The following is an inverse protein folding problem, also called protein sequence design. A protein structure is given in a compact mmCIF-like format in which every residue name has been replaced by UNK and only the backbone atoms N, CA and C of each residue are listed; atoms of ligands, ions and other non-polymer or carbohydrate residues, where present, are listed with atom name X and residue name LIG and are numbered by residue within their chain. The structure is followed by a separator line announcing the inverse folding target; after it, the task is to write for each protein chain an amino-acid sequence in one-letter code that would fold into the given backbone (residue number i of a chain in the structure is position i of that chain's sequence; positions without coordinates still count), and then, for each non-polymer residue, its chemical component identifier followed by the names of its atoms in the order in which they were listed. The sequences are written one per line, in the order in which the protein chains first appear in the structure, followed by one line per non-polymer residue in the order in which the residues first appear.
data_IF_929724064430
#
_entry.id   IF_929724064430
#
_cell.length_a   1.000
_cell.length_b   1.000
_cell.length_c   1.000
_cell.angle_alpha   90.00
_cell.angle_beta   90.00
_cell.angle_gamma   90.00
#
_symmetry.space_group_name_H-M   'P 1'
#
loop_
_entity.id
_entity.type
_entity.pdbx_description
1 polymer ?
#
# COMPACT_ATOMS: atom_id res chain seq x y z
N UNK A 1 -4.51 -22.28 14.02
CA UNK A 1 -4.91 -20.94 14.66
C UNK A 1 -3.18 -20.04 14.99
N UNK A 2 -3.20 -19.08 14.43
CA UNK A 2 -1.64 -18.74 14.62
C UNK A 2 -1.65 -17.74 15.92
N UNK A 3 -0.51 -17.78 16.59
CA UNK A 3 -0.14 -17.13 17.68
C UNK A 3 0.02 -16.21 16.86
N UNK A 4 -0.20 -14.71 18.18
CA UNK A 4 0.40 -13.31 17.82
C UNK A 4 2.25 -13.28 17.39
N UNK A 5 2.73 -14.39 18.44
CA UNK A 5 4.41 -14.10 18.21
C UNK A 5 4.99 -14.63 17.19
N UNK A 6 3.89 -15.69 16.34
CA UNK A 6 4.31 -15.65 14.79
C UNK A 6 4.19 -14.97 13.89
N UNK A 7 3.10 -13.94 13.76
CA UNK A 7 2.65 -12.93 13.43
C UNK A 7 3.89 -11.39 13.84
N UNK A 8 4.02 -11.56 15.08
CA UNK A 8 5.17 -10.41 14.91
C UNK A 8 6.73 -11.02 14.30
N UNK A 9 6.65 -12.70 14.63
CA UNK A 9 8.06 -13.00 13.90
C UNK A 9 8.10 -12.94 12.75
N UNK A 10 7.21 -13.18 12.04
CA UNK A 10 7.12 -12.74 10.73
C UNK A 10 7.13 -11.66 10.01
N UNK A 11 6.99 -10.39 10.48
CA UNK A 11 6.87 -9.03 10.40
C UNK A 11 8.32 -8.65 10.99
N UNK A 12 8.51 -8.97 11.71
CA UNK A 12 10.04 -8.37 12.25
C UNK A 12 11.43 -9.42 10.95
N UNK A 13 11.09 -10.79 10.00
CA UNK A 13 11.75 -11.37 9.61
C UNK A 13 11.55 -10.64 8.12
N UNK A 14 10.50 -10.21 8.08
CA UNK A 14 10.30 -9.15 6.70
C UNK A 14 10.19 -7.75 6.60
N UNK A 15 10.91 -7.04 7.87
CA UNK A 15 11.18 -6.10 8.09
C UNK A 15 12.35 -5.23 7.06
N UNK A 16 12.67 -4.25 6.32
CA UNK A 16 13.63 -3.71 5.36
C UNK A 16 13.57 -5.04 3.95
N UNK A 17 12.53 -6.09 3.80
CA UNK A 17 12.12 -6.15 2.27
C UNK A 17 11.86 -5.04 1.02
N UNK A 18 12.75 -4.75 0.26
CA UNK A 18 12.47 -3.65 -0.42
C UNK A 18 11.14 -3.64 -0.96
N UNK A 19 10.92 -2.18 -1.50
CA UNK A 19 9.37 -2.23 -1.96
C UNK A 19 9.55 -2.23 -3.75
N UNK A 20 8.77 -3.42 -4.25
CA UNK A 20 8.58 -3.74 -5.58
C UNK A 20 7.49 -3.60 -5.68
N UNK A 21 6.34 -2.82 -6.77
CA UNK A 21 4.78 -2.66 -7.44
C UNK A 21 5.33 -4.45 -7.78
N UNK A 22 3.78 -5.07 -7.46
CA UNK A 22 2.89 -6.10 -7.67
C UNK A 22 4.11 -7.66 -7.16
N UNK A 23 5.16 -7.04 -6.17
CA UNK A 23 6.07 -7.78 -5.53
C UNK A 23 5.11 -8.92 -4.48
N UNK A 24 5.90 -10.02 -4.50
CA UNK A 24 5.00 -11.16 -3.47
C UNK A 24 5.91 -12.17 -3.36
N UNK A 25 7.30 -11.78 -3.09
CA UNK A 25 8.41 -12.62 -2.14
C UNK A 25 9.23 -11.61 -1.15
N UNK A 26 10.18 -12.68 -0.70
CA UNK A 26 11.21 -11.93 -0.06
C UNK A 26 12.44 -11.21 -0.46
N UNK A 27 12.55 -11.13 -1.71
CA UNK A 27 12.85 -10.09 -2.72
C UNK A 27 12.40 -8.58 -2.57
N UNK A 28 11.12 -8.67 -2.51
CA UNK A 28 10.43 -7.44 -2.32
C UNK A 28 9.21 -7.79 -2.57
N UNK A 29 8.26 -6.61 -2.36
CA UNK A 29 6.74 -6.43 -1.93
C UNK A 29 6.28 -4.85 -1.99
N UNK A 30 5.02 -4.73 -2.87
CA UNK A 30 4.25 -3.44 -2.85
C UNK A 30 3.41 -3.64 -1.24
N UNK A 31 2.83 -2.50 -1.01
CA UNK A 31 1.75 -2.33 -0.09
C UNK A 31 1.11 -3.80 0.13
N UNK A 32 -0.10 -4.11 -0.78
CA UNK A 32 -0.69 -5.06 -0.54
C UNK A 32 -0.46 -6.77 -0.60
N UNK A 33 1.09 -6.97 -0.91
CA UNK A 33 2.13 -7.89 -1.00
C UNK A 33 1.87 -8.14 0.62
N UNK A 34 2.51 -6.97 1.43
CA UNK A 34 2.97 -7.20 2.62
C UNK A 34 1.30 -7.53 3.37
N UNK A 35 0.00 -7.04 3.04
CA UNK A 35 -0.96 -7.05 3.79
C UNK A 35 -1.76 -8.60 3.36
N UNK A 36 -1.15 -9.38 2.25
CA UNK A 36 -1.52 -10.66 1.91
C UNK A 36 -0.77 -11.47 2.50
N UNK A 37 0.97 -11.55 3.08
CA UNK A 37 1.32 -12.09 4.00
C UNK A 37 0.51 -12.17 5.32
N UNK A 38 0.66 -11.15 6.14
CA UNK A 38 -0.12 -10.81 7.50
C UNK A 38 -1.49 -11.60 7.47
N UNK A 39 -2.43 -11.29 6.09
CA UNK A 39 -3.85 -11.62 6.13
C UNK A 39 -3.63 -13.19 5.94
N UNK A 40 -2.78 -13.90 5.21
CA UNK A 40 -2.53 -15.65 5.44
C UNK A 40 -2.11 -15.83 5.95
N UNK A 41 -0.86 -15.42 7.07
CA UNK A 41 -0.27 -15.98 8.47
C UNK A 41 -1.76 -16.23 9.17
N UNK A 42 -2.54 -14.71 9.60
CA UNK A 42 -3.52 -14.44 10.58
C UNK A 42 -4.47 -15.18 10.59
N UNK A 43 -4.79 -16.49 8.86
CA UNK A 43 -5.71 -16.84 8.24
C UNK A 43 -5.50 -18.40 8.35
N UNK A 44 -4.02 -19.09 9.02
CA UNK A 44 -3.40 -20.03 9.03
C UNK A 44 -3.04 -20.79 7.43
N UNK A 45 -3.07 -19.67 6.64
CA UNK A 45 -2.80 -20.34 5.05
C UNK A 45 -1.04 -19.97 4.99
N UNK A 46 -0.76 -20.58 3.52
CA UNK A 46 0.73 -20.26 3.70
C UNK A 46 0.92 -18.37 3.06
N UNK A 47 2.25 -17.71 3.78
CA UNK A 47 2.73 -16.42 3.74
C UNK A 47 2.74 -16.09 2.66
N UNK A 48 3.44 -16.66 1.57
CA UNK A 48 3.17 -16.75 -0.11
C UNK A 48 2.67 -17.75 -0.94
N UNK A 49 1.53 -17.63 -0.39
CA UNK A 49 0.48 -19.45 -1.39
C UNK A 49 -0.26 -18.34 -2.17
N UNK A 50 -1.05 -17.17 -1.71
CA UNK A 50 -1.94 -16.16 -2.12
C UNK A 50 -1.69 -14.83 -2.09
N UNK A 51 -2.11 -13.77 -3.27
CA UNK A 51 -1.88 -12.26 -2.84
C UNK A 51 -3.24 -11.95 -3.45
N UNK A 52 -3.64 -10.50 -3.29
CA UNK A 52 -4.67 -9.56 -3.20
C UNK A 52 -3.70 -8.62 -3.51
N UNK A 53 -4.72 -7.24 -3.88
CA UNK A 53 -4.30 -6.16 -4.07
C UNK A 53 -5.34 -4.91 -3.66
N UNK A 54 -5.00 -3.66 -3.54
CA UNK A 54 -6.26 -3.05 -3.18
C UNK A 54 -8.23 -3.03 -4.08
N UNK A 55 -7.93 -3.26 -4.94
CA UNK A 55 -9.16 -3.65 -6.00
C UNK A 55 -9.76 -4.95 -6.12
N UNK A 56 -9.07 -6.12 -5.19
CA UNK A 56 -9.85 -7.42 -4.66
C UNK A 56 -9.64 -7.61 -3.53
N UNK A 57 -9.13 -6.40 -2.12
CA UNK A 57 -9.04 -6.65 -0.96
C UNK A 57 -10.27 -7.20 0.11
N UNK A 58 -11.11 -6.57 -0.37
CA UNK A 58 -12.57 -6.68 0.43
C UNK A 58 -13.16 -8.14 0.24
N UNK A 59 -13.05 -8.41 -1.36
CA UNK A 59 -13.42 -9.98 -1.37
C UNK A 59 -12.23 -11.11 -0.81
N UNK A 60 -10.86 -10.59 -0.77
CA UNK A 60 -10.07 -11.47 -0.48
C UNK A 60 -9.86 -11.79 1.09
N UNK A 61 -10.23 -10.63 1.52
CA UNK A 61 -10.12 -10.68 3.28
C UNK A 61 -11.40 -11.36 3.84
N UNK A 62 -12.46 -11.14 3.16
CA UNK A 62 -14.15 -11.81 3.55
C UNK A 62 -13.54 -13.30 3.30
N UNK A 63 -12.46 -13.77 2.25
CA UNK A 63 -12.40 -15.39 1.87
C UNK A 63 -11.73 -15.77 2.94
N UNK A 64 -11.05 -14.74 4.21
CA UNK A 64 -10.03 -15.11 5.27
C UNK A 64 -10.59 -14.98 6.49
N UNK A 65 -11.68 -15.07 6.46
CA UNK A 65 -12.26 -15.18 7.57
C UNK A 65 -12.21 -13.44 8.28
N UNK A 66 -12.10 -12.26 7.38
CA UNK A 66 -12.00 -11.21 8.00
C UNK A 66 -13.49 -10.81 8.23
N UNK A 67 -13.75 -9.38 8.99
CA UNK A 67 -14.56 -8.87 9.39
C UNK A 67 -14.88 -7.25 8.86
N UNK A 68 -15.90 -6.50 8.50
CA UNK A 68 -15.82 -5.20 8.27
C UNK A 68 -15.54 -4.73 10.07
N UNK A 69 -15.03 -3.27 9.63
CA UNK A 69 -14.49 -2.41 10.50
C UNK A 69 -13.20 -2.43 11.15
N UNK A 70 -12.70 -2.45 12.90
CA UNK A 70 -12.03 -2.52 13.04
C UNK A 70 -12.62 -3.14 14.51
N UNK A 71 -11.37 -4.10 15.33
CA UNK A 71 -11.38 -3.91 17.02
C UNK A 71 -10.25 -4.16 17.28
N UNK A 72 -10.20 -4.12 18.43
CA UNK A 72 -9.34 -4.36 19.65
C UNK A 72 -8.32 -5.50 19.26
N UNK A 73 -7.09 -5.75 19.75
CA UNK A 73 -6.81 -6.56 20.04
C UNK A 73 -7.17 -7.56 18.54
N UNK A 74 -6.88 -7.34 17.59
CA UNK A 74 -6.77 -8.03 16.30
C UNK A 74 -6.26 -7.57 15.12
N UNK A 75 -5.70 -8.16 14.37
CA UNK A 75 -5.25 -7.90 12.68
C UNK A 75 -6.12 -7.05 12.04
N UNK A 76 -5.92 -5.71 11.87
CA UNK A 76 -6.58 -4.67 11.56
C UNK A 76 -5.65 -4.21 10.27
N UNK A 77 -6.78 -4.64 9.32
CA UNK A 77 -6.31 -3.68 7.58
C UNK A 77 -6.96 -2.55 6.91
N UNK A 78 -6.14 -1.18 7.07
CA UNK A 78 -6.97 -0.04 6.37
C UNK A 78 -6.39 0.24 4.95
N UNK A 79 -7.56 0.64 4.16
CA UNK A 79 -7.30 0.76 2.70
C UNK A 79 -7.77 1.22 1.99
N UNK A 80 -7.27 1.86 0.54
CA UNK A 80 -7.96 2.33 -0.06
C UNK A 80 -7.73 2.20 -1.40
N UNK A 81 -8.37 2.88 -2.33
CA UNK A 81 -8.09 2.64 -3.90
C UNK A 81 -6.48 2.50 -4.79
N UNK A 82 -5.34 2.82 -3.58
CA UNK A 82 -4.25 3.03 -4.27
C UNK A 82 -2.99 2.46 -2.71
N UNK A 83 -3.66 2.52 -1.88
CA UNK A 83 -2.58 1.88 -0.75
C UNK A 83 -3.03 0.75 0.42
N UNK A 84 -2.57 0.40 1.35
CA UNK A 84 -2.86 -0.02 2.35
C UNK A 84 -1.98 -0.97 3.34
N UNK A 85 -2.26 -0.50 4.43
CA UNK A 85 -1.70 -0.92 5.61
C UNK A 85 -2.24 -1.68 7.04
N UNK A 86 -1.48 -2.19 7.72
CA UNK A 86 -2.06 -3.00 9.15
C UNK A 86 -1.61 -3.15 10.14
N UNK A 87 -2.43 -2.84 11.02
CA UNK A 87 -2.45 -3.31 12.74
C UNK A 87 -2.17 -4.44 13.46
N UNK A 88 -1.03 -4.67 13.92
CA UNK A 88 -0.87 -6.11 14.36
C UNK A 88 -2.26 -6.52 15.77
N UNK A 89 -2.40 -7.40 16.88
CA UNK A 89 -3.41 -7.09 17.78
C UNK A 89 -2.45 -6.42 18.60
N UNK A 90 -1.45 -6.50 18.89
CA UNK A 90 -0.05 -5.68 19.81
C UNK A 90 -0.41 -3.83 19.52
N UNK A 91 -1.38 -4.04 18.93
CA UNK A 91 -0.76 -2.28 18.03
C UNK A 91 0.06 -1.97 17.15
N UNK A 92 0.69 -2.93 16.93
CA UNK A 92 1.98 -2.71 16.26
C UNK A 92 1.43 -2.50 15.04
N UNK A 93 1.95 -1.05 14.18
CA UNK A 93 1.77 -0.36 12.58
C UNK A 93 2.82 -1.20 12.06
N UNK A 94 2.10 -1.89 10.60
CA UNK A 94 2.98 -2.35 9.47
C UNK A 94 2.88 -1.70 8.24
N UNK A 95 3.83 -1.38 7.58
CA UNK A 95 3.02 -0.70 6.39
C UNK A 95 4.84 -1.32 4.97
N UNK A 96 4.03 -1.65 4.10
CA UNK A 96 5.36 -1.29 3.01
C UNK A 96 4.88 -0.17 1.82
N UNK A 97 5.65 0.47 1.60
CA UNK A 97 5.49 2.13 0.90
C UNK A 97 5.56 3.15 1.15
N UNK A 98 5.59 3.19 2.53
CA UNK A 98 5.54 4.48 3.46
C UNK A 98 6.97 5.06 4.06
N UNK A 99 7.84 5.43 2.76
CA UNK A 99 9.15 5.57 2.94
C UNK A 99 9.53 4.68 2.72
N UNK A 100 9.96 3.36 1.75
CA UNK A 100 10.33 2.08 1.15
C UNK A 100 9.42 1.15 1.58
N UNK A 101 10.44 0.04 1.89
CA UNK A 101 9.53 -1.25 1.70
C UNK A 101 9.36 -1.03 2.83
N UNK A 102 8.83 -3.27 3.20
CA UNK A 102 8.20 -3.33 4.65
C UNK A 102 9.03 -2.78 5.96
N UNK A 103 8.53 -2.34 6.65
CA UNK A 103 8.83 -1.58 8.15
C UNK A 103 7.78 -1.54 9.03
N UNK A 104 8.26 -2.37 10.18
CA UNK A 104 7.40 -1.81 11.67
C UNK A 104 7.26 -0.03 11.74
N UNK A 105 6.62 0.33 11.92
CA UNK A 105 5.93 1.88 12.92
C UNK A 105 4.78 2.80 11.38
N UNK A 106 4.88 3.74 11.65
CA UNK A 106 3.97 4.57 10.98
C UNK A 106 2.46 4.68 11.46
N UNK A 107 1.77 5.02 10.97
CA UNK A 107 -0.08 4.78 11.05
C UNK A 107 -0.83 3.65 10.69
N UNK A 108 -0.04 2.74 10.34
CA UNK A 108 -0.77 1.53 10.44
C UNK A 108 -2.02 1.21 9.71
N UNK A 109 -2.73 0.73 10.28
CA UNK A 109 -4.29 0.66 9.49
C UNK A 109 -5.38 1.46 9.89
N UNK A 110 -4.86 2.18 11.09
CA UNK A 110 -5.74 3.67 11.32
C UNK A 110 -5.31 4.86 10.85
N UNK A 111 -4.98 5.13 9.62
CA UNK A 111 -4.12 6.44 8.85
C UNK A 111 -5.46 6.85 8.67
N UNK A 112 -5.68 8.01 8.33
CA UNK A 112 -7.10 8.90 8.03
C UNK A 112 -7.23 8.69 6.26
N UNK A 113 -6.63 8.49 5.71
CA UNK A 113 -6.53 8.17 4.16
C UNK A 113 -7.24 7.01 3.98
N UNK A 114 -7.75 6.25 4.79
CA UNK A 114 -8.35 4.97 4.31
C UNK A 114 -9.54 4.74 4.55
N UNK A 115 -10.66 4.67 3.41
CA UNK A 115 -11.89 4.59 3.39
C UNK A 115 -12.53 3.20 3.62
N UNK A 116 -11.68 1.66 3.57
CA UNK A 116 -12.45 0.43 4.17
C UNK A 116 -11.45 0.31 5.04
N UNK A 117 -12.03 -0.26 6.15
CA UNK A 117 -11.47 -1.15 7.23
C UNK A 117 -12.02 -2.93 7.32
N UNK A 118 -11.21 -3.99 7.65
CA UNK A 118 -11.70 -5.01 7.64
C UNK A 118 -10.73 -5.90 9.35
N UNK A 119 -10.83 -6.38 9.58
CA UNK A 119 -10.50 -6.85 11.27
C UNK A 119 -10.08 -8.43 10.84
N UNK A 120 -9.50 -9.09 11.73
CA UNK A 120 -9.39 -10.69 12.24
C UNK A 120 -9.36 -11.17 13.52
N UNK A 121 -10.04 -10.82 15.02
CA UNK A 121 -9.81 -11.48 15.52
C UNK A 121 -8.54 -12.60 16.22
N UNK A 122 -7.53 -12.42 16.86
CA UNK A 122 -6.88 -13.43 17.21
C UNK A 122 -6.92 -14.03 19.02
N UNK A 123 -7.65 -15.10 18.25
CA UNK A 123 -7.78 -15.45 20.24
C UNK A 123 -6.49 -16.03 21.07
N UNK A 124 -5.38 -16.66 20.84
CA UNK A 124 -4.23 -16.95 21.19
C UNK A 124 -3.68 -15.37 21.51
N UNK A 125 -4.09 -14.49 22.29
CA UNK A 125 -3.33 -13.58 23.03
C UNK A 125 -3.12 -13.70 24.35
N UNK A 126 -1.82 -14.67 24.51
CA UNK A 126 -0.97 -13.93 25.71
C UNK A 126 -0.58 -12.80 25.86
N UNK A 127 -1.19 -11.70 26.12
CA UNK A 127 -0.90 -10.19 25.76
C UNK A 127 -0.75 -9.74 27.15
N UNK A 128 0.39 -9.36 28.04
CA UNK A 128 0.04 -8.53 29.06
C UNK A 128 -1.46 -7.80 29.11
N UNK A 129 -2.61 -8.00 30.00
CA UNK A 129 -3.65 -6.93 29.82
C UNK A 129 -3.07 -5.42 30.68
N UNK A 130 -2.94 -4.67 29.53
CA UNK A 130 -2.67 -3.14 29.77
C UNK A 130 -1.72 -2.15 29.58
N UNK A 131 -1.15 -2.27 28.20
CA UNK A 131 0.08 -1.61 27.85
C UNK A 131 -0.41 -1.65 26.47
N UNK A 132 -0.90 -1.08 25.56
CA UNK A 132 -1.55 -0.60 24.21
C UNK A 132 -1.92 0.59 24.16
N UNK A 133 -1.31 1.60 23.25
CA UNK A 133 -2.37 2.72 23.14
C UNK A 133 -3.60 2.31 22.79
N UNK A 134 -5.02 2.95 23.10
CA UNK A 134 -6.03 2.72 23.16
C UNK A 134 -5.95 3.68 21.10
N UNK A 135 -7.00 2.40 20.94
CA UNK A 135 -7.70 2.87 19.52
C UNK A 135 -8.06 4.55 19.58
N UNK A 136 -7.54 5.06 18.53
CA UNK A 136 -7.75 6.92 18.64
C UNK A 136 -9.18 6.06 18.51
N UNK A 137 -10.19 7.25 20.08
CA UNK A 137 -11.59 6.79 19.87
C UNK A 137 -12.36 7.67 18.75
N UNK A 138 -12.86 7.45 17.54
CA UNK A 138 -13.56 7.80 16.49
C UNK A 138 -14.62 7.31 17.03
N UNK A 139 -15.81 8.27 16.59
CA UNK A 139 -17.04 7.93 16.97
C UNK A 139 -17.61 6.78 16.33
N UNK A 140 -18.09 5.76 16.97
CA UNK A 140 -19.15 4.95 16.42
C UNK A 140 -20.65 5.69 16.31
N UNK A 141 -20.36 6.03 15.03
CA UNK A 141 -21.67 6.29 14.11
C UNK A 141 -22.41 5.35 14.34
N UNK A 142 -23.35 4.87 14.63
CA UNK A 142 -24.46 3.98 14.17
C UNK A 142 -25.68 5.14 13.79
N UNK A 143 -25.65 5.35 12.42
CA UNK A 143 -26.59 6.22 12.25
C UNK A 143 -27.60 5.28 12.30
N UNK A 144 -28.73 5.80 13.04
CA UNK A 144 -30.43 5.46 12.55
C UNK A 144 -31.06 6.85 11.96
N UNK A 145 -31.79 6.88 11.13
CA UNK A 145 -32.67 7.67 10.96
C UNK A 145 -32.47 9.45 11.16
N UNK A 146 -32.45 10.25 10.02
CA UNK A 146 -33.23 11.25 9.68
C UNK A 146 -33.20 12.38 10.57
N UNK A 147 -32.05 13.42 10.33
CA UNK A 147 -32.38 14.71 11.53
C UNK A 147 -31.80 16.08 10.70
N UNK A 148 -31.56 16.18 10.00
CA UNK A 148 -31.43 17.62 9.38
C UNK A 148 -30.91 18.89 10.33
N UNK A 149 -29.93 19.41 10.20
CA UNK A 149 -29.82 20.73 10.38
C UNK A 149 -28.07 21.43 9.99
N UNK A 150 -27.95 22.12 9.56
CA UNK A 150 -26.62 23.24 9.31
C UNK A 150 -25.49 22.88 9.66
N UNK A 151 -24.55 22.81 8.63
CA UNK A 151 -23.24 23.34 8.74
C UNK A 151 -22.88 24.41 8.45
N UNK A 152 -22.10 25.05 9.21
CA UNK A 152 -21.39 26.22 8.56
C UNK A 152 -20.38 26.45 7.75
N UNK A 153 -20.59 27.58 6.74
CA UNK A 153 -20.24 27.57 5.43
C UNK A 153 -18.37 27.40 5.65
N UNK A 154 -17.78 26.50 4.93
CA UNK A 154 -16.18 26.44 4.48
C UNK A 154 -15.41 27.41 4.26
N UNK A 155 -14.69 27.96 4.41
CA UNK A 155 -13.87 29.09 3.83
C UNK A 155 -13.78 28.99 2.72
N UNK A 156 -13.57 30.01 1.72
CA UNK A 156 -13.16 29.67 0.34
C UNK A 156 -11.48 29.45 0.77
N UNK A 157 -11.09 28.29 -0.12
CA UNK A 157 -9.78 28.21 -0.21
C UNK A 157 -9.51 28.30 -2.02
N UNK A 158 -8.80 29.72 -2.55
CA UNK A 158 -8.62 30.08 -3.83
C UNK A 158 -7.90 28.89 -4.25
N UNK A 159 -7.70 28.23 -5.43
CA UNK A 159 -7.11 27.09 -5.97
C UNK A 159 -5.54 27.60 -6.02
N UNK A 160 -4.05 27.37 -5.63
CA UNK A 160 -3.32 28.22 -5.87
C UNK A 160 -2.79 28.29 -7.68
N UNK A 161 -2.24 29.43 -8.06
CA UNK A 161 -1.52 29.62 -9.11
C UNK A 161 -1.43 28.62 -10.35
N UNK A 162 -1.53 28.09 -10.80
CA UNK A 162 -0.55 26.73 -12.11
C UNK A 162 0.42 27.07 -11.74
N UNK A 163 1.59 26.50 -11.50
CA UNK A 163 3.17 26.53 -11.68
C UNK A 163 3.58 27.16 -12.79
N UNK A 164 4.31 27.98 -13.82
CA UNK A 164 4.75 27.95 -15.34
C UNK A 164 5.17 26.73 -15.58
N UNK A 165 5.11 26.27 -16.52
CA UNK A 165 5.28 25.25 -17.49
C UNK A 165 6.59 25.29 -17.77
N UNK A 166 7.90 24.34 -17.35
CA UNK A 166 9.39 24.21 -17.39
C UNK A 166 8.96 24.42 -19.32
N UNK A 167 9.80 25.76 -19.73
CA UNK A 167 10.11 25.84 -20.44
C UNK A 167 11.37 25.23 -21.72
N UNK A 168 10.57 24.48 -22.87
CA UNK A 168 11.11 23.46 -23.56
C UNK A 168 12.40 23.92 -23.94
N UNK A 169 13.55 24.25 -23.80
CA UNK A 169 14.73 24.53 -24.72
C UNK A 169 14.40 23.57 -26.07
N UNK A 170 14.60 24.70 -26.92
CA UNK A 170 14.19 24.20 -28.76
C UNK A 170 15.64 23.03 -28.87
N UNK A 171 14.32 21.90 -29.58
CA UNK A 171 15.11 20.85 -29.70
C UNK A 171 16.12 20.90 -30.71
N UNK A 172 17.66 20.66 -30.25
CA UNK A 172 18.97 20.87 -31.73
C UNK A 172 18.57 20.46 -32.86
N UNK A 173 18.33 21.25 -34.54
CA UNK A 173 18.66 20.89 -35.37
C UNK A 173 19.06 19.61 -36.01
N UNK A 174 18.47 18.74 -36.33
CA UNK A 174 19.04 17.76 -37.17
C UNK A 174 20.35 17.72 -37.88
N UNK A 175 21.43 17.82 -37.43
CA UNK A 175 22.34 17.30 -38.29
C UNK A 175 22.59 16.76 -39.53
N UNK A 176 22.25 17.38 -40.34
CA UNK A 176 22.45 16.57 -41.99
C UNK A 176 23.95 15.84 -42.04
N UNK A 177 23.46 14.74 -42.29
CA UNK A 177 24.63 13.88 -42.39
C UNK A 177 24.91 14.19 -43.68
N UNK A 178 26.30 13.72 -44.27
CA UNK A 178 27.09 14.15 -45.42
C UNK A 178 26.52 13.28 -46.14
N UNK A 179 26.42 13.88 -47.63
CA UNK A 179 25.96 12.97 -48.71
C UNK A 179 26.63 12.28 -49.09
N UNK A 180 26.50 10.83 -49.87
CA UNK A 180 27.19 10.08 -50.13
C UNK A 180 27.93 10.45 -51.29
N UNK A 181 29.15 9.98 -51.32
CA UNK A 181 30.10 10.37 -52.51
C UNK A 181 29.40 9.50 -53.98
N UNK A 182 29.57 10.39 -54.94
CA UNK A 182 28.98 10.11 -56.17
C UNK A 182 29.51 8.64 -56.87
N UNK A 183 29.14 7.68 -57.26
CA UNK A 183 29.68 6.49 -57.65
C UNK A 183 30.87 6.59 -58.56
N UNK A 184 32.02 5.67 -58.05
CA UNK A 184 33.05 6.08 -59.16
C UNK A 184 32.87 5.55 -60.33
N UNK A 185 33.12 5.77 -61.79
CA UNK A 185 32.56 4.78 -62.89
C UNK A 185 33.89 3.59 -62.99
N UNK A 186 33.17 2.82 -63.67
CA UNK A 186 33.93 1.73 -64.26
C UNK A 186 34.84 1.42 -65.32
N UNK A 187 36.13 1.93 -64.69
CA UNK A 187 37.25 1.56 -65.55
C UNK A 187 37.71 -0.24 -65.78
N UNK A 188 36.89 -0.65 -66.85
CA UNK A 188 37.41 -1.31 -67.46
C UNK A 188 38.74 -2.30 -67.23
N UNK A 189 39.11 -3.59 -66.88
CA UNK A 189 40.07 -4.34 -67.37
C UNK A 189 40.39 -4.06 -69.26
N UNK A 190 41.64 -4.24 -69.55
CA UNK A 190 41.66 -4.45 -70.55
C UNK A 190 43.64 -4.92 -70.70
N UNK A 191 44.02 -6.34 -70.36
CA UNK A 191 45.48 -6.87 -70.92
C UNK A 191 46.57 -6.40 -70.93
#
# INVERSE_FOLDING_TARGET
MIALATLLALVNQVSGTPYISGGDSPAGTDCSGLASWVANAASDRPVFGSRFNTGNEEAALLSRGFQHGTAANAVVIGWNGGHTAVTLPDGTPVSSGEGGGVRIGGGGAYQPQFTHHMYLPIEDLDLPEGEFAPAPDGPVVLVDAVGQESAPPAPEMFPPAPEPAPELAPEPAPELAPEPAPPGDPEMADS
#
